data_IF_890725805931
#
_entry.id   IF_890725805931
#
_cell.length_a   1.000
_cell.length_b   1.000
_cell.length_c   1.000
_cell.angle_alpha   90.00
_cell.angle_beta   90.00
_cell.angle_gamma   90.00
#
_symmetry.space_group_name_H-M   'P 1'
#
loop_
_entity.id
_entity.type
_entity.pdbx_description
1 polymer ?
#
# COMPACT_ATOMS: atom_id res chain seq x y z
N UNK A 1 46.38 -55.84 51.00
CA UNK A 1 44.91 -56.13 50.20
C UNK A 1 45.26 -54.86 49.54
N UNK A 2 45.50 -54.80 47.91
CA UNK A 2 45.75 -53.44 47.07
C UNK A 2 44.45 -53.37 46.75
N UNK A 3 43.83 -51.98 46.82
CA UNK A 3 42.91 -50.93 46.15
C UNK A 3 43.63 -49.43 45.26
N UNK A 4 43.44 -50.19 44.34
CA UNK A 4 44.31 -49.05 43.54
C UNK A 4 42.90 -48.36 42.78
N UNK A 5 43.27 -46.89 43.16
CA UNK A 5 42.12 -46.08 42.63
C UNK A 5 43.06 -45.79 41.45
N UNK A 6 42.80 -46.07 40.42
CA UNK A 6 42.66 -44.73 38.99
C UNK A 6 41.86 -44.03 38.57
N UNK A 7 42.31 -42.93 39.24
CA UNK A 7 42.24 -41.17 39.02
C UNK A 7 41.89 -41.41 37.12
N UNK A 8 40.55 -41.31 36.88
CA UNK A 8 40.60 -40.73 35.02
C UNK A 8 40.94 -39.51 35.57
N UNK A 9 41.89 -38.66 35.08
CA UNK A 9 42.55 -37.50 34.69
C UNK A 9 41.57 -37.31 33.36
N UNK A 10 40.71 -36.63 33.02
CA UNK A 10 39.78 -35.86 31.99
C UNK A 10 40.90 -34.89 31.74
N UNK A 11 40.96 -35.05 30.61
CA UNK A 11 42.05 -34.18 29.92
C UNK A 11 41.45 -33.06 29.45
N UNK A 12 41.37 -32.03 30.26
CA UNK A 12 40.86 -30.63 29.72
C UNK A 12 41.30 -29.75 28.37
N UNK A 13 42.41 -31.13 28.33
CA UNK A 13 43.49 -29.94 26.22
C UNK A 13 42.40 -30.25 25.30
N UNK A 14 41.77 -31.58 25.42
CA UNK A 14 41.54 -31.80 23.72
C UNK A 14 40.08 -30.71 23.77
N UNK A 15 39.74 -29.83 24.15
CA UNK A 15 38.74 -28.82 24.22
C UNK A 15 39.18 -27.34 23.33
N UNK A 16 40.55 -27.24 23.40
CA UNK A 16 41.25 -25.97 22.98
C UNK A 16 42.02 -26.05 21.48
N UNK A 17 41.70 -26.99 21.22
CA UNK A 17 42.91 -27.45 19.92
C UNK A 17 42.13 -27.03 18.75
N UNK A 18 40.37 -27.05 18.43
CA UNK A 18 39.79 -26.47 17.39
C UNK A 18 39.45 -25.05 16.68
N UNK A 19 39.96 -23.96 17.63
CA UNK A 19 40.17 -22.72 16.94
C UNK A 19 41.42 -22.43 16.11
N UNK A 20 40.49 -22.94 14.45
CA UNK A 20 41.17 -22.37 13.30
C UNK A 20 40.21 -21.43 12.92
N UNK A 21 42.00 -20.58 13.33
CA UNK A 21 41.29 -19.25 12.91
C UNK A 21 40.90 -18.42 11.90
N UNK A 22 39.26 -18.15 11.56
CA UNK A 22 38.97 -17.58 10.02
C UNK A 22 40.34 -17.20 9.13
N UNK A 23 40.34 -17.47 7.96
CA UNK A 23 41.08 -17.41 7.04
C UNK A 23 41.03 -15.93 6.82
N UNK A 24 41.67 -15.32 5.60
CA UNK A 24 41.71 -14.25 5.44
C UNK A 24 40.25 -13.71 4.17
N UNK A 25 40.32 -15.05 3.35
CA UNK A 25 39.59 -15.41 2.37
C UNK A 25 37.91 -15.38 3.05
N UNK A 26 38.45 -16.37 4.18
CA UNK A 26 36.75 -16.36 5.06
C UNK A 26 36.78 -14.70 5.36
N UNK A 27 37.26 -13.99 6.03
CA UNK A 27 36.68 -12.54 6.48
C UNK A 27 36.45 -12.05 5.35
N UNK A 28 37.34 -11.95 4.04
CA UNK A 28 36.46 -10.97 3.01
C UNK A 28 35.30 -11.88 2.42
N UNK A 29 34.60 -12.69 2.23
CA UNK A 29 33.36 -13.78 1.73
C UNK A 29 32.68 -12.66 2.57
N UNK A 30 33.11 -12.92 3.97
CA UNK A 30 31.64 -12.78 5.12
C UNK A 30 31.63 -11.27 4.82
N UNK A 31 32.35 -9.85 4.81
CA UNK A 31 32.61 -8.71 4.05
C UNK A 31 31.76 -8.13 3.33
N UNK A 32 31.77 -9.08 2.10
CA UNK A 32 30.73 -8.83 0.97
C UNK A 32 29.30 -9.58 1.08
N UNK A 33 29.33 -10.07 2.10
CA UNK A 33 27.81 -10.68 2.42
C UNK A 33 27.19 -9.70 3.11
N UNK A 34 27.59 -8.94 4.12
CA UNK A 34 27.38 -8.20 4.92
C UNK A 34 26.99 -6.82 4.27
N UNK A 35 28.14 -6.52 2.91
CA UNK A 35 27.86 -5.28 2.33
C UNK A 35 26.62 -5.56 1.03
N UNK A 36 26.32 -6.87 0.82
CA UNK A 36 24.67 -7.19 -0.06
C UNK A 36 24.30 -7.28 0.85
N UNK A 37 23.92 -7.47 2.08
CA UNK A 37 22.91 -7.35 2.92
C UNK A 37 22.50 -6.38 3.31
N UNK A 38 23.69 -5.19 3.77
CA UNK A 38 23.28 -3.48 3.65
C UNK A 38 22.36 -3.15 2.60
N UNK A 39 23.08 -3.33 0.86
CA UNK A 39 22.29 -2.56 0.24
C UNK A 39 20.84 -3.47 0.28
N UNK A 40 20.94 -4.79 0.20
CA UNK A 40 19.23 -5.27 -0.29
C UNK A 40 18.37 -4.46 1.09
N UNK A 41 18.55 -4.18 2.53
CA UNK A 41 17.51 -3.70 3.00
C UNK A 41 17.79 -1.88 2.75
N UNK A 42 18.59 -1.57 2.59
CA UNK A 42 18.66 -0.06 1.84
C UNK A 42 17.40 0.16 0.58
N UNK A 43 17.56 -0.99 -0.25
CA UNK A 43 16.49 -1.22 -1.40
C UNK A 43 15.37 -1.17 -1.02
N UNK A 44 15.19 -2.06 0.05
CA UNK A 44 14.29 -2.78 1.29
C UNK A 44 12.90 -1.48 1.22
N UNK A 45 13.85 -0.33 2.08
CA UNK A 45 13.09 0.81 2.85
C UNK A 45 13.11 1.97 1.89
N UNK A 46 13.62 2.08 0.87
CA UNK A 46 13.23 3.21 -0.21
C UNK A 46 12.02 2.45 -1.00
N UNK A 47 12.12 1.79 -1.42
CA UNK A 47 10.85 0.48 -1.84
C UNK A 47 9.61 0.77 -0.78
N UNK A 48 9.51 0.57 0.33
CA UNK A 48 8.57 0.67 1.30
C UNK A 48 8.27 2.27 1.64
N UNK A 49 9.01 2.89 1.10
CA UNK A 49 8.36 4.34 1.45
C UNK A 49 7.54 4.98 0.10
N UNK A 50 7.98 4.51 -1.13
CA UNK A 50 7.30 4.82 -1.82
C UNK A 50 5.68 4.06 -2.32
N UNK A 51 5.73 2.99 -1.52
CA UNK A 51 4.29 2.29 -1.72
C UNK A 51 3.22 3.44 -0.21
N UNK A 52 4.04 3.58 0.47
CA UNK A 52 3.53 4.32 1.74
C UNK A 52 2.73 5.43 1.18
N UNK A 53 4.13 6.19 0.52
CA UNK A 53 3.58 7.40 -0.65
C UNK A 53 2.05 6.89 -1.21
N UNK A 54 2.04 5.97 -2.13
CA UNK A 54 0.98 5.77 -2.74
C UNK A 54 -0.38 5.50 -2.55
N UNK A 55 0.20 4.45 -1.42
CA UNK A 55 -1.27 3.87 -0.56
C UNK A 55 -1.69 5.29 0.60
N UNK A 56 -1.16 5.99 0.72
CA UNK A 56 -1.51 7.03 1.51
C UNK A 56 -2.19 8.21 0.31
N UNK A 57 -2.08 8.24 -0.96
CA UNK A 57 -3.10 9.22 -2.21
C UNK A 57 -3.44 8.41 -2.57
N UNK A 58 -3.76 7.02 -2.79
CA UNK A 58 -5.10 6.57 -2.96
C UNK A 58 -6.24 6.21 -2.15
N UNK A 59 -5.25 6.50 -0.56
CA UNK A 59 -6.75 6.32 0.60
C UNK A 59 -7.29 7.90 0.52
N UNK A 60 -6.92 8.80 0.52
CA UNK A 60 -7.33 9.82 0.74
C UNK A 60 -8.64 10.17 -0.90
N UNK A 61 -7.77 9.94 -2.08
CA UNK A 61 -8.66 10.20 -3.42
C UNK A 61 -9.69 8.81 -3.31
N UNK A 62 -10.11 7.94 -2.28
CA UNK A 62 -10.89 7.26 -1.81
C UNK A 62 -12.09 7.75 -1.08
N UNK A 63 -11.24 8.46 0.11
CA UNK A 63 -11.82 8.77 0.97
C UNK A 63 -13.07 10.11 0.77
N UNK A 64 -12.60 10.86 -0.70
CA UNK A 64 -12.95 12.39 -1.22
C UNK A 64 -14.03 11.86 -2.56
N UNK A 65 -13.78 10.53 -3.19
CA UNK A 65 -14.60 10.12 -3.80
C UNK A 65 -15.97 9.21 -2.53
N UNK A 66 -15.60 8.72 -1.47
CA UNK A 66 -16.72 8.32 -0.97
C UNK A 66 -17.98 9.46 -0.71
N UNK A 67 -16.79 10.47 0.31
CA UNK A 67 -17.34 11.88 1.14
C UNK A 67 -18.38 12.41 -0.01
N UNK A 68 -18.47 12.21 -1.00
CA UNK A 68 -19.20 13.16 -2.85
C UNK A 68 -20.16 12.51 -2.76
N UNK A 69 -19.91 11.05 -3.15
CA UNK A 69 -21.12 10.34 -3.28
C UNK A 69 -22.33 10.07 -1.38
N UNK A 70 -21.02 10.11 -0.29
CA UNK A 70 -22.39 9.97 0.74
C UNK A 70 -23.11 11.58 0.19
N UNK A 71 -22.47 12.94 -0.09
CA UNK A 71 -23.25 13.97 0.20
C UNK A 71 -24.52 14.03 -0.98
N UNK A 72 -24.13 13.60 -2.11
CA UNK A 72 -25.25 12.95 -2.78
C UNK A 72 -25.76 11.98 -2.51
N UNK A 73 -25.56 11.13 -1.83
CA UNK A 73 -27.08 9.81 -1.51
C UNK A 73 -27.79 11.18 -0.56
N UNK A 74 -27.22 11.78 0.18
CA UNK A 74 -27.94 12.87 1.38
C UNK A 74 -28.68 13.88 0.68
N UNK A 75 -28.42 14.89 -0.82
CA UNK A 75 -29.40 14.84 -1.57
C UNK A 75 -30.58 14.04 -2.01
N UNK A 76 -30.20 12.89 -2.32
CA UNK A 76 -30.95 12.15 -2.40
C UNK A 76 -32.37 11.96 -1.75
N UNK A 77 -31.86 11.49 -0.55
CA UNK A 77 -33.01 11.40 0.50
C UNK A 77 -33.84 12.53 0.99
N UNK A 78 -33.34 13.93 0.92
CA UNK A 78 -33.57 14.87 1.27
C UNK A 78 -34.47 15.55 -0.36
N UNK A 79 -34.70 14.44 -1.07
CA UNK A 79 -35.59 14.83 -2.26
C UNK A 79 -34.76 15.98 -3.12
N UNK A 80 -33.47 16.74 -2.99
CA UNK A 80 -32.69 17.50 -3.79
C UNK A 80 -31.81 16.99 -4.86
N UNK A 81 -31.60 17.34 -5.78
CA UNK A 81 -31.40 17.33 -7.18
C UNK A 81 -29.86 17.02 -7.03
N UNK A 82 -29.56 15.43 -7.80
CA UNK A 82 -28.34 15.48 -7.73
C UNK A 82 -27.24 16.57 -7.83
N UNK A 83 -25.58 17.03 -7.60
CA UNK A 83 -25.42 17.66 -7.75
C UNK A 83 -23.72 17.00 -8.95
N UNK A 84 -24.11 17.19 -10.46
CA UNK A 84 -22.92 16.40 -10.93
C UNK A 84 -21.97 17.64 -11.30
N UNK A 85 -20.85 16.72 -11.37
CA UNK A 85 -19.60 17.60 -10.89
C UNK A 85 -18.71 17.01 -12.25
N UNK A 86 -18.37 17.85 -12.96
CA UNK A 86 -17.05 17.84 -14.34
C UNK A 86 -15.69 18.21 -14.20
N UNK A 87 -15.01 17.09 -14.04
CA UNK A 87 -13.67 17.85 -13.85
C UNK A 87 -13.21 18.93 -12.41
N UNK A 88 -14.02 18.86 -11.47
CA UNK A 88 -13.99 19.75 -10.24
C UNK A 88 -12.54 19.04 -9.39
N UNK A 89 -12.00 20.40 -8.78
CA UNK A 89 -10.54 20.32 -8.75
C UNK A 89 -10.49 19.77 -7.40
N UNK A 90 -9.54 18.85 -6.96
CA UNK A 90 -8.96 18.13 -5.06
C UNK A 90 -7.96 17.43 -5.35
N UNK A 91 -8.05 18.47 -3.64
CA UNK A 91 -6.15 18.32 -3.02
C UNK A 91 -5.91 16.92 -3.16
N UNK A 92 -5.01 15.88 -3.61
CA UNK A 92 -4.67 14.57 -2.66
C UNK A 92 -3.79 14.52 -2.06
N UNK A 93 -2.77 15.65 -2.35
CA UNK A 93 -1.10 15.33 -1.21
C UNK A 93 -0.80 16.64 -0.82
N UNK A 94 -0.87 17.23 0.29
CA UNK A 94 -0.56 19.08 0.03
C UNK A 94 0.77 18.93 0.89
N UNK A 95 1.26 17.52 1.67
CA UNK A 95 2.40 17.50 2.95
C UNK A 95 3.42 18.03 2.19
N UNK A 96 3.96 18.73 0.76
CA UNK A 96 4.85 19.12 0.35
C UNK A 96 4.23 20.60 -0.01
N UNK A 97 4.58 21.84 0.47
CA UNK A 97 3.91 23.15 -0.22
C UNK A 97 4.67 23.64 -1.41
N UNK A 98 5.30 22.78 -1.94
CA UNK A 98 5.88 23.06 -3.20
C UNK A 98 5.45 22.23 -4.89
N UNK A 99 4.87 20.97 -3.98
CA UNK A 99 4.23 19.77 -5.02
C UNK A 99 3.09 19.91 -4.45
N UNK A 100 1.84 20.61 -4.61
CA UNK A 100 0.88 20.27 -4.09
C UNK A 100 -0.06 19.18 -5.46
N UNK A 101 -0.36 18.08 -5.27
CA UNK A 101 -0.87 16.87 -5.78
C UNK A 101 -2.91 17.30 -6.02
N UNK A 102 -3.20 18.05 -7.45
CA UNK A 102 -4.96 17.70 -7.31
C UNK A 102 -4.89 16.60 -8.37
N UNK A 103 -6.79 16.34 -7.93
CA UNK A 103 -7.02 15.34 -8.87
C UNK A 103 -8.05 15.84 -9.30
N UNK A 104 -8.71 15.51 -10.28
CA UNK A 104 -9.72 15.53 -10.80
C UNK A 104 -11.24 14.86 -11.33
N UNK A 105 -12.19 15.12 -10.05
CA UNK A 105 -13.66 14.33 -10.07
C UNK A 105 -14.40 14.34 -10.96
N UNK A 106 -15.05 13.73 -11.45
CA UNK A 106 -15.93 13.49 -12.21
C UNK A 106 -16.78 13.11 -11.48
N UNK A 107 -18.44 13.25 -11.73
CA UNK A 107 -19.55 12.75 -11.09
C UNK A 107 -20.65 12.03 -12.51
N UNK A 108 -20.58 11.04 -12.61
CA UNK A 108 -21.60 11.05 -13.66
C UNK A 108 -23.23 10.56 -13.56
N UNK A 109 -24.15 10.56 -13.66
CA UNK A 109 -25.45 10.14 -13.23
C UNK A 109 -25.89 8.94 -14.79
N UNK A 110 -26.06 8.02 -14.78
CA UNK A 110 -26.45 7.01 -15.88
C UNK A 110 -27.55 6.10 -15.00
N UNK A 111 -28.55 5.54 -16.09
CA UNK A 111 -29.07 4.68 -15.95
C UNK A 111 -29.17 3.38 -16.10
N UNK A 112 -29.57 2.13 -15.31
CA UNK A 112 -29.60 0.84 -15.73
C UNK A 112 -30.96 0.07 -15.86
N UNK A 113 -30.64 -1.07 -16.21
CA UNK A 113 -32.34 -1.94 -16.18
C UNK A 113 -31.50 -3.28 -15.33
N UNK A 114 -32.06 -3.96 -14.88
CA UNK A 114 -31.20 -5.17 -14.74
C UNK A 114 -33.08 -6.39 -14.28
N UNK A 115 -32.67 -7.21 -15.41
CA UNK A 115 -33.99 -8.38 -15.08
C UNK A 115 -33.63 -9.01 -14.76
N UNK A 116 -34.28 -9.70 -13.30
CA UNK A 116 -34.23 -10.74 -12.47
C UNK A 116 -36.08 -11.09 -12.28
N UNK A 117 -36.08 -12.65 -12.60
CA UNK A 117 -37.55 -13.62 -11.95
C UNK A 117 -38.63 -12.71 -13.04
N UNK A 118 -38.54 -12.16 -14.43
CA UNK A 118 -39.79 -11.67 -15.17
C UNK A 118 -40.23 -10.29 -14.45
N UNK A 119 -39.05 -9.73 -13.80
CA UNK A 119 -39.17 -8.09 -13.49
C UNK A 119 -38.14 -7.35 -14.03
N UNK A 120 -38.37 -6.21 -14.22
CA UNK A 120 -37.71 -5.47 -14.80
C UNK A 120 -37.13 -3.96 -14.03
N UNK A 121 -36.38 -4.23 -13.20
CA UNK A 121 -35.78 -3.29 -12.16
C UNK A 121 -35.06 -2.19 -12.75
N UNK A 122 -35.66 -1.02 -13.01
CA UNK A 122 -34.88 0.57 -13.45
C UNK A 122 -34.47 0.81 -12.08
N UNK A 123 -33.00 1.53 -12.33
CA UNK A 123 -32.76 2.32 -11.29
C UNK A 123 -31.33 3.17 -11.84
N UNK A 124 -30.88 4.35 -11.16
CA UNK A 124 -30.41 5.43 -11.43
C UNK A 124 -28.89 4.81 -10.66
N UNK A 125 -27.76 5.41 -11.25
CA UNK A 125 -26.74 4.99 -10.22
C UNK A 125 -25.71 5.91 -11.13
N UNK A 126 -25.47 6.59 -9.54
CA UNK A 126 -24.34 7.66 -10.11
C UNK A 126 -22.48 7.25 -10.03
N UNK A 127 -21.69 7.48 -10.81
CA UNK A 127 -20.70 6.94 -11.05
C UNK A 127 -19.79 8.25 -10.54
N UNK A 128 -18.69 8.05 -9.37
CA UNK A 128 -17.81 9.03 -9.62
C UNK A 128 -15.98 8.31 -9.99
N UNK A 129 -15.51 9.20 -10.68
CA UNK A 129 -14.56 9.20 -10.83
C UNK A 129 -13.34 10.30 -10.60
N UNK A 130 -12.06 9.89 -10.04
CA UNK A 130 -11.19 10.77 -9.43
C UNK A 130 -10.08 10.71 -10.39
N UNK A 131 -9.12 11.14 -10.65
CA UNK A 131 -8.17 11.13 -11.86
C UNK A 131 -7.04 12.35 -11.21
N UNK A 132 -5.81 11.87 -11.45
CA UNK A 132 -4.72 11.90 -10.87
C UNK A 132 -3.16 11.55 -11.78
N UNK A 133 -2.15 12.91 -11.91
CA UNK A 133 -1.06 12.05 -12.58
C UNK A 133 -0.23 12.10 -11.10
N UNK A 134 0.02 10.40 -11.21
CA UNK A 134 1.41 10.72 -9.97
C UNK A 134 2.45 11.15 -10.50
N UNK A 135 2.82 11.57 -9.17
CA UNK A 135 4.42 12.65 -10.00
C UNK A 135 5.70 11.69 -10.11
N UNK A 136 5.85 10.57 -9.30
CA UNK A 136 6.64 9.79 -9.21
C UNK A 136 6.81 8.78 -10.68
N UNK A 137 5.83 8.16 -11.16
CA UNK A 137 5.45 7.36 -11.81
C UNK A 137 5.12 7.84 -13.67
N UNK A 138 4.61 8.88 -13.41
CA UNK A 138 3.74 10.19 -14.24
C UNK A 138 2.97 9.25 -15.01
N UNK A 139 2.11 8.42 -14.52
CA UNK A 139 1.31 7.34 -14.77
C UNK A 139 0.19 8.16 -14.32
N UNK A 140 -1.19 8.33 -15.09
CA UNK A 140 -2.37 8.85 -14.47
C UNK A 140 -3.00 6.95 -13.51
N UNK A 141 -3.87 7.80 -12.65
CA UNK A 141 -3.98 7.09 -11.47
C UNK A 141 -5.56 7.50 -11.71
N UNK A 142 -6.78 6.93 -11.22
CA UNK A 142 -7.90 6.77 -10.98
C UNK A 142 -8.13 5.98 -9.83
N UNK A 143 -9.25 6.54 -8.92
CA UNK A 143 -10.27 5.72 -8.00
C UNK A 143 -11.63 5.89 -8.78
N UNK A 144 -12.37 5.25 -9.17
CA UNK A 144 -13.67 4.69 -9.54
C UNK A 144 -14.37 3.58 -8.52
N UNK A 145 -16.06 4.95 -8.05
CA UNK A 145 -17.19 4.33 -7.47
C UNK A 145 -17.93 4.32 -7.86
N UNK A 146 -19.14 3.65 -7.37
CA UNK A 146 -20.57 3.74 -7.86
C UNK A 146 -21.59 3.13 -6.46
N UNK A 147 -22.35 3.99 -6.36
CA UNK A 147 -23.43 4.47 -6.34
C UNK A 147 -24.90 3.98 -6.53
N UNK A 148 -25.61 3.24 -5.99
CA UNK A 148 -26.71 2.79 -7.52
C UNK A 148 -28.35 3.41 -6.16
N UNK A 149 -29.21 3.59 -6.85
CA UNK A 149 -30.57 4.36 -6.45
C UNK A 149 -31.68 3.89 -6.76
N UNK A 150 -31.76 3.31 -6.09
CA UNK A 150 -33.98 2.74 -6.80
C UNK A 150 -34.46 3.49 -6.57
N UNK A 151 -35.40 3.43 -7.85
CA UNK A 151 -36.87 4.86 -8.22
C UNK A 151 -38.32 3.95 -7.36
#
# INVERSE_FOLDING_TARGET
MNSRNSAHSFSATKLLKEQKGMTLLELLAVMVIIVIMVLAIYIGIVYAEKQLLINYRDRVATLLVTGELEMEYYRHVHSKPFELQVNREYIIDDRDPNHILVGYMTIEQKTAQESSNEQLLNYIYLEATLRWIDPDTKKERFIRMREDYFI
#
